data_IF_810599388042
#
_entry.id   IF_810599388042
#
_cell.length_a   1.000
_cell.length_b   1.000
_cell.length_c   1.000
_cell.angle_alpha   90.00
_cell.angle_beta   90.00
_cell.angle_gamma   90.00
#
_symmetry.space_group_name_H-M   'P 1'
#
loop_
_entity.id
_entity.type
_entity.pdbx_description
1 polymer ?
#
# COMPACT_ATOMS: atom_id res chain seq x y z
N UNK A 1 -52.60 60.48 74.49
CA UNK A 1 -50.77 61.25 73.97
C UNK A 1 -52.05 59.94 72.21
N UNK A 2 -52.04 61.10 71.58
CA UNK A 2 -52.99 60.63 70.63
C UNK A 2 -52.17 59.88 69.20
N UNK A 3 -53.05 58.97 68.65
CA UNK A 3 -53.37 58.56 67.37
C UNK A 3 -52.20 57.82 66.03
N UNK A 4 -52.27 56.92 65.73
CA UNK A 4 -52.49 56.46 64.20
C UNK A 4 -51.38 56.60 63.33
N UNK A 5 -51.36 55.42 62.61
CA UNK A 5 -51.03 55.25 61.00
C UNK A 5 -50.13 54.29 60.88
N UNK A 6 -50.71 53.04 59.68
CA UNK A 6 -51.29 53.57 58.46
C UNK A 6 -51.02 52.33 57.48
N UNK A 7 -52.17 52.01 56.97
CA UNK A 7 -51.97 50.63 55.57
C UNK A 7 -51.68 51.09 54.73
N UNK A 8 -51.76 49.95 53.18
CA UNK A 8 -51.02 49.96 52.40
C UNK A 8 -51.60 50.58 50.66
N UNK A 9 -50.18 50.35 49.60
CA UNK A 9 -51.14 49.91 48.47
C UNK A 9 -51.13 51.89 47.82
N UNK A 10 -50.74 51.95 46.51
CA UNK A 10 -51.24 51.57 45.22
C UNK A 10 -50.28 51.75 44.18
N UNK A 11 -50.66 51.19 43.04
CA UNK A 11 -49.85 50.55 41.25
C UNK A 11 -50.89 52.12 41.02
N UNK A 12 -49.71 52.03 39.67
CA UNK A 12 -50.78 52.02 38.43
C UNK A 12 -50.19 51.79 37.16
N UNK A 13 -50.85 51.04 36.36
CA UNK A 13 -50.93 50.56 35.24
C UNK A 13 -51.13 51.66 33.59
N UNK A 14 -50.10 51.15 32.79
CA UNK A 14 -50.34 51.63 30.80
C UNK A 14 -49.41 52.30 30.35
N UNK A 15 -49.15 52.00 28.90
CA UNK A 15 -49.84 51.58 28.14
C UNK A 15 -48.49 50.33 27.18
N UNK A 16 -49.56 49.95 26.29
CA UNK A 16 -49.18 48.73 25.47
C UNK A 16 -48.67 49.95 23.76
N UNK A 17 -47.21 48.83 23.29
CA UNK A 17 -47.78 48.57 21.76
C UNK A 17 -46.67 47.87 21.49
N UNK A 18 -46.70 46.72 20.49
CA UNK A 18 -46.35 46.10 19.32
C UNK A 18 -44.73 46.14 19.10
N UNK A 19 -44.36 44.66 18.77
CA UNK A 19 -43.66 43.97 17.62
C UNK A 19 -42.24 44.02 17.32
N UNK A 20 -41.54 43.41 17.54
CA UNK A 20 -40.18 42.74 16.87
C UNK A 20 -39.60 41.34 17.44
N UNK A 21 -40.04 40.45 16.22
CA UNK A 21 -39.77 38.95 16.37
C UNK A 21 -37.47 38.71 16.32
N UNK A 22 -37.19 38.09 16.70
CA UNK A 22 -35.94 37.16 17.08
C UNK A 22 -35.39 36.64 18.13
N UNK A 23 -35.88 35.14 18.09
CA UNK A 23 -35.59 34.43 19.00
C UNK A 23 -34.54 33.75 18.23
N UNK A 24 -33.12 33.85 19.59
CA UNK A 24 -31.69 33.15 19.19
C UNK A 24 -31.95 32.27 20.05
N UNK A 25 -32.48 30.83 19.95
CA UNK A 25 -31.94 29.58 20.39
C UNK A 25 -30.72 29.35 20.51
N UNK A 26 -30.14 29.46 21.74
CA UNK A 26 -28.85 28.31 21.72
C UNK A 26 -28.79 26.95 21.74
N UNK A 27 -28.44 26.50 20.91
CA UNK A 27 -28.25 25.14 20.75
C UNK A 27 -27.44 24.78 21.10
N UNK A 28 -27.61 24.48 22.35
CA UNK A 28 -25.93 23.37 23.03
C UNK A 28 -26.14 22.13 22.36
N UNK A 29 -25.18 21.72 20.93
CA UNK A 29 -24.66 20.73 20.60
C UNK A 29 -23.92 19.87 21.55
N UNK A 30 -24.47 19.32 22.26
CA UNK A 30 -23.91 17.87 22.15
C UNK A 30 -23.25 17.13 21.29
N UNK A 31 -21.98 17.29 20.89
CA UNK A 31 -21.48 16.55 20.24
C UNK A 31 -21.33 15.10 20.86
N UNK A 32 -22.02 14.15 20.50
CA UNK A 32 -21.86 12.72 20.80
C UNK A 32 -20.72 12.30 19.64
N UNK A 33 -19.36 12.30 20.27
CA UNK A 33 -18.07 10.98 19.92
C UNK A 33 -19.40 9.91 19.43
N UNK A 34 -19.52 9.78 18.16
CA UNK A 34 -20.03 8.45 17.94
C UNK A 34 -18.79 7.73 17.50
N UNK A 35 -18.65 6.91 18.63
CA UNK A 35 -17.06 6.12 18.64
C UNK A 35 -18.31 5.08 17.60
N UNK A 36 -17.30 5.19 16.56
CA UNK A 36 -17.60 3.78 15.17
C UNK A 36 -17.81 2.50 15.84
N UNK A 37 -18.48 1.64 15.22
CA UNK A 37 -18.48 0.21 15.42
C UNK A 37 -17.37 -0.55 15.31
N UNK A 38 -16.63 -1.28 16.44
CA UNK A 38 -16.00 -2.10 15.82
C UNK A 38 -16.35 -3.26 15.32
N UNK A 39 -16.76 -2.85 13.70
CA UNK A 39 -16.66 -3.97 12.65
C UNK A 39 -16.75 -3.64 11.00
N UNK A 40 -15.83 -2.30 11.21
CA UNK A 40 -15.79 -1.70 9.76
C UNK A 40 -14.68 -2.74 8.74
N UNK A 41 -15.16 -3.19 8.20
CA UNK A 41 -14.30 -3.64 6.69
C UNK A 41 -13.28 -2.22 6.49
N UNK A 42 -12.29 -2.50 6.18
CA UNK A 42 -10.81 -1.28 5.34
C UNK A 42 -12.15 -0.96 4.67
N UNK A 43 -11.57 0.93 4.11
CA UNK A 43 -11.86 1.61 3.50
C UNK A 43 -12.01 1.17 2.57
N UNK A 44 -12.95 1.15 1.38
CA UNK A 44 -12.17 1.21 -0.35
C UNK A 44 -11.18 2.26 -0.56
N UNK A 45 -10.17 1.61 -1.50
CA UNK A 45 -9.46 2.48 -1.93
C UNK A 45 -10.00 3.50 -2.75
N UNK A 46 -8.81 4.84 -2.32
CA UNK A 46 -9.10 6.05 -3.09
C UNK A 46 -9.51 6.16 -4.40
N UNK A 47 -9.53 6.97 -5.11
CA UNK A 47 -9.67 6.71 -6.21
C UNK A 47 -8.46 7.34 -6.91
N UNK A 48 -8.04 6.35 -8.08
CA UNK A 48 -6.41 6.36 -8.49
C UNK A 48 -5.42 5.59 -7.81
N UNK A 49 -6.34 4.15 -6.82
CA UNK A 49 -5.39 3.69 -6.15
C UNK A 49 -6.44 2.24 -6.48
N UNK A 50 -5.33 0.96 -6.47
CA UNK A 50 -5.72 -0.31 -6.27
C UNK A 50 -5.11 -0.97 -5.32
N UNK A 51 -6.42 -1.71 -4.62
CA UNK A 51 -5.76 -2.61 -3.68
C UNK A 51 -5.07 -3.78 -4.26
N UNK A 52 -3.85 -4.15 -3.35
CA UNK A 52 -2.24 -5.28 -3.85
C UNK A 52 -2.68 -6.07 -2.14
N UNK A 53 -3.44 -5.44 -1.37
CA UNK A 53 -3.18 -6.85 0.08
C UNK A 53 -4.19 -6.31 0.72
N UNK A 54 -5.02 -7.00 1.53
CA UNK A 54 -5.97 -6.81 2.58
C UNK A 54 -5.98 -7.69 3.24
N UNK A 55 -6.16 -7.77 4.64
CA UNK A 55 -6.48 -8.47 5.51
C UNK A 55 -7.24 -7.45 6.72
N UNK A 56 -8.87 -7.87 6.61
CA UNK A 56 -9.38 -7.33 7.52
C UNK A 56 -9.60 -8.20 9.07
N UNK A 57 -8.99 -9.14 9.16
CA UNK A 57 -8.75 -9.97 10.69
C UNK A 57 -10.34 -10.16 11.05
N UNK A 58 -10.61 -10.72 9.92
CA UNK A 58 -12.81 -10.89 10.44
C UNK A 58 -12.15 -12.55 10.80
N UNK A 59 -13.03 -13.15 11.68
CA UNK A 59 -12.90 -14.34 12.11
C UNK A 59 -13.80 -14.81 13.05
N UNK A 60 -13.87 -16.16 13.88
CA UNK A 60 -13.83 -16.30 15.28
C UNK A 60 -13.46 -15.99 16.34
N UNK A 61 -13.62 -15.79 17.38
CA UNK A 61 -12.53 -15.25 18.61
C UNK A 61 -12.39 -16.26 19.15
N UNK A 62 -10.81 -15.96 19.40
CA UNK A 62 -10.01 -16.89 19.31
C UNK A 62 -9.24 -17.62 18.77
N UNK A 63 -9.61 -17.62 17.14
CA UNK A 63 -8.84 -18.49 16.09
C UNK A 63 -8.06 -17.37 16.48
N UNK A 64 -6.77 -17.92 15.19
CA UNK A 64 -5.79 -17.66 14.84
C UNK A 64 -5.95 -17.00 13.45
N UNK A 65 -4.67 -15.91 12.97
CA UNK A 65 -4.19 -15.27 11.61
C UNK A 65 -4.38 -16.28 10.54
N UNK A 66 -4.82 -15.93 9.19
CA UNK A 66 -4.73 -16.53 8.01
C UNK A 66 -3.50 -16.81 7.70
N UNK A 67 -3.28 -18.16 7.69
CA UNK A 67 -1.62 -18.26 7.59
C UNK A 67 -2.01 -18.62 5.98
N UNK A 68 -2.57 -18.44 5.09
CA UNK A 68 -2.31 -17.89 4.06
C UNK A 68 -1.59 -16.70 3.58
N UNK A 69 -1.50 -15.95 4.45
CA UNK A 69 -1.39 -14.37 4.20
C UNK A 69 -0.69 -14.10 5.45
N UNK A 70 -0.12 -15.24 6.40
CA UNK A 70 0.71 -14.50 7.73
C UNK A 70 1.59 -16.02 8.14
N UNK A 71 2.88 -15.92 8.21
CA UNK A 71 3.60 -16.77 9.07
C UNK A 71 4.09 -16.23 10.44
N UNK A 72 4.01 -16.95 11.38
CA UNK A 72 4.86 -16.89 12.61
C UNK A 72 5.96 -16.72 12.67
N UNK A 73 6.54 -16.25 13.20
CA UNK A 73 7.79 -15.37 14.01
C UNK A 73 8.11 -16.29 16.00
N UNK A 74 8.55 -17.39 16.08
CA UNK A 74 8.72 -17.61 17.05
C UNK A 74 9.89 -18.03 18.01
N UNK A 75 9.78 -18.12 18.99
CA UNK A 75 11.15 -18.06 19.81
C UNK A 75 12.15 -16.95 19.76
N UNK A 76 12.94 -16.72 20.05
CA UNK A 76 13.80 -15.56 20.71
C UNK A 76 14.89 -14.76 19.43
N UNK A 77 14.59 -15.39 18.26
CA UNK A 77 15.33 -14.94 17.04
C UNK A 77 14.88 -15.79 15.86
N UNK A 78 14.88 -15.01 14.41
CA UNK A 78 14.90 -16.00 13.37
C UNK A 78 15.59 -17.44 12.96
N UNK A 79 15.55 -18.38 12.66
CA UNK A 79 16.86 -19.63 12.36
C UNK A 79 18.01 -18.95 12.05
N UNK A 80 18.67 -18.69 12.50
CA UNK A 80 20.22 -18.34 12.41
C UNK A 80 20.26 -16.76 12.32
N UNK A 81 19.29 -16.24 12.82
CA UNK A 81 19.40 -14.94 12.90
C UNK A 81 20.32 -14.12 14.12
N UNK A 82 19.63 -13.19 14.70
CA UNK A 82 20.63 -12.37 15.46
C UNK A 82 19.55 -12.83 16.61
N UNK A 83 20.77 -12.95 17.83
CA UNK A 83 19.70 -13.61 19.30
C UNK A 83 18.74 -12.23 19.90
N UNK A 84 17.82 -12.90 20.89
CA UNK A 84 17.48 -12.07 21.91
C UNK A 84 16.36 -10.58 19.94
N UNK A 85 16.44 -11.27 18.75
CA UNK A 85 16.07 -10.40 17.94
C UNK A 85 16.38 -9.21 17.14
N UNK A 86 18.08 -9.14 17.83
CA UNK A 86 18.86 -8.47 17.88
C UNK A 86 18.74 -7.16 18.18
N UNK A 87 17.79 -7.23 19.15
CA UNK A 87 17.37 -5.88 20.14
C UNK A 87 17.71 -5.99 21.69
N UNK A 88 17.77 -7.55 21.89
CA UNK A 88 17.66 -7.63 23.50
C UNK A 88 16.21 -7.62 24.37
N UNK A 89 15.58 -7.36 23.41
CA UNK A 89 13.99 -8.02 23.89
C UNK A 89 13.95 -9.40 24.39
N UNK A 90 12.90 -9.67 25.64
CA UNK A 90 12.94 -10.78 26.18
C UNK A 90 12.15 -11.35 26.54
N UNK A 91 11.16 -11.35 25.65
CA UNK A 91 9.77 -12.41 25.31
C UNK A 91 10.29 -13.46 24.28
N UNK A 92 9.56 -15.13 24.06
CA UNK A 92 9.58 -15.57 23.62
C UNK A 92 8.29 -15.43 22.82
N UNK A 93 8.63 -14.93 21.15
CA UNK A 93 7.46 -15.05 20.17
C UNK A 93 6.94 -16.17 19.77
N UNK A 94 5.32 -16.43 20.05
CA UNK A 94 4.93 -17.85 19.14
C UNK A 94 3.57 -17.95 18.63
N UNK A 95 3.34 -18.89 18.31
CA UNK A 95 2.10 -19.06 17.47
C UNK A 95 1.00 -19.42 18.32
N UNK A 96 0.53 -19.53 19.54
CA UNK A 96 -0.24 -19.34 20.30
C UNK A 96 -1.09 -18.67 20.53
N UNK A 97 -2.52 -18.58 20.22
CA UNK A 97 -4.03 -17.59 20.31
C UNK A 97 -3.79 -16.91 21.65
N UNK A 98 -3.10 -17.53 22.65
CA UNK A 98 -3.11 -16.56 24.01
C UNK A 98 -2.16 -15.63 23.78
N UNK A 99 -1.43 -15.40 22.66
CA UNK A 99 -1.13 -14.49 22.42
C UNK A 99 -1.11 -13.76 20.79
N UNK A 100 -1.52 -14.35 19.94
CA UNK A 100 -1.70 -14.09 18.54
C UNK A 100 -3.31 -14.66 18.29
N UNK A 101 -4.92 -13.38 18.56
CA UNK A 101 -5.56 -14.46 17.77
C UNK A 101 -6.81 -12.96 17.48
N UNK A 102 -7.64 -13.79 17.01
CA UNK A 102 -8.54 -12.93 16.34
C UNK A 102 -9.99 -12.46 17.57
N UNK A 103 -10.57 -11.47 17.82
CA UNK A 103 -11.15 -10.76 18.50
C UNK A 103 -12.81 -11.19 18.46
N UNK A 104 -13.09 -11.50 17.51
CA UNK A 104 -14.59 -12.27 16.93
C UNK A 104 -15.29 -10.69 16.23
N UNK A 105 -14.77 -9.31 16.30
CA UNK A 105 -15.30 -8.14 15.72
C UNK A 105 -14.60 -7.91 14.55
N UNK A 106 -13.53 -8.39 14.26
CA UNK A 106 -12.60 -7.86 13.11
C UNK A 106 -11.46 -7.26 13.27
N UNK A 107 -11.23 -7.53 14.66
CA UNK A 107 -9.13 -7.28 15.76
C UNK A 107 -8.80 -8.10 15.42
N UNK A 108 -7.14 -8.14 14.48
CA UNK A 108 -6.09 -9.00 15.32
C UNK A 108 -5.94 -8.37 17.04
N UNK A 109 -5.75 -9.75 17.71
CA UNK A 109 -4.73 -9.37 19.39
C UNK A 109 -4.17 -9.42 19.11
N UNK A 110 -2.05 -8.57 19.02
CA UNK A 110 -1.42 -8.99 20.09
C UNK A 110 -0.79 -9.07 21.27
N UNK A 111 -1.16 -10.08 22.12
CA UNK A 111 -1.05 -9.93 23.29
C UNK A 111 0.20 -10.03 24.15
N UNK A 112 1.35 -9.40 24.75
CA UNK A 112 1.95 -10.08 25.37
C UNK A 112 1.18 -10.75 26.77
N UNK A 113 1.94 -11.70 27.35
CA UNK A 113 1.72 -12.20 28.14
C UNK A 113 2.88 -12.72 29.06
N UNK A 114 2.71 -12.96 30.38
CA UNK A 114 3.99 -13.52 31.78
C UNK A 114 3.22 -14.24 32.53
N UNK A 115 4.34 -15.46 32.56
CA UNK A 115 3.80 -16.77 33.34
C UNK A 115 3.99 -16.56 34.54
N UNK A 116 4.08 -17.21 35.66
CA UNK A 116 4.07 -17.11 36.95
C UNK A 116 5.51 -17.38 37.57
N UNK A 117 6.27 -18.00 36.33
CA UNK A 117 7.85 -17.98 36.41
C UNK A 117 8.40 -16.64 35.94
N UNK A 118 8.02 -15.80 35.69
CA UNK A 118 7.99 -14.31 35.31
C UNK A 118 8.82 -14.38 33.58
N UNK A 119 8.17 -15.36 33.28
CA UNK A 119 8.54 -15.25 31.52
C UNK A 119 7.44 -14.41 30.81
N UNK A 120 8.50 -13.75 29.83
CA UNK A 120 7.60 -13.42 28.98
C UNK A 120 7.24 -13.68 27.20
N UNK A 121 5.98 -13.99 27.29
CA UNK A 121 5.78 -14.22 25.71
C UNK A 121 5.14 -13.90 24.77
N UNK A 122 5.15 -13.20 23.58
CA UNK A 122 3.71 -12.64 22.36
C UNK A 122 4.26 -13.04 21.21
N UNK A 123 3.67 -12.07 20.74
CA UNK A 123 3.52 -12.34 19.05
C UNK A 123 4.05 -11.68 18.29
N UNK A 124 4.64 -12.23 16.92
CA UNK A 124 5.42 -11.56 15.68
C UNK A 124 4.84 -12.07 14.61
N UNK A 125 3.97 -11.82 13.70
CA UNK A 125 3.48 -11.95 12.95
C UNK A 125 4.20 -11.36 11.35
N UNK A 126 4.40 -11.90 10.39
CA UNK A 126 5.07 -11.26 9.04
C UNK A 126 3.85 -11.30 7.74
N UNK A 127 3.58 -10.80 6.92
CA UNK A 127 3.03 -11.60 5.75
C UNK A 127 4.06 -12.64 4.93
N UNK A 128 3.14 -13.68 4.47
CA UNK A 128 3.89 -14.44 3.52
C UNK A 128 4.54 -14.06 2.28
N UNK A 129 3.65 -13.11 1.89
CA UNK A 129 4.37 -12.44 0.59
C UNK A 129 5.00 -11.02 1.32
N UNK A 130 6.24 -11.04 0.02
CA UNK A 130 7.63 -10.67 0.02
C UNK A 130 7.43 -9.25 -1.07
N UNK A 131 6.42 -8.74 -1.72
CA UNK A 131 6.53 -8.47 -3.36
C UNK A 131 5.92 -6.81 -3.00
N UNK A 132 5.87 -6.22 -1.61
CA UNK A 132 5.56 -5.26 -1.92
C UNK A 132 6.54 -3.88 -2.22
N UNK A 133 6.02 -3.58 -3.40
CA UNK A 133 7.02 -2.80 -3.97
C UNK A 133 6.46 -1.78 -5.07
N UNK A 134 6.40 -0.09 -5.07
CA UNK A 134 5.68 0.60 -6.01
C UNK A 134 6.22 0.32 -7.02
N UNK A 135 5.47 0.11 -8.66
CA UNK A 135 5.94 0.23 -9.81
C UNK A 135 6.84 1.55 -9.67
N UNK A 136 7.81 1.19 -10.69
CA UNK A 136 8.38 2.86 -11.15
C UNK A 136 7.74 4.05 -11.60
N UNK A 137 7.47 5.15 -11.67
CA UNK A 137 6.97 6.32 -11.12
C UNK A 137 5.74 6.20 -10.59
N UNK A 138 5.04 5.27 -9.94
CA UNK A 138 4.11 4.91 -9.28
C UNK A 138 4.04 5.07 -8.05
N UNK A 139 2.99 4.64 -7.24
CA UNK A 139 3.29 4.69 -5.54
C UNK A 139 2.79 3.51 -4.96
N UNK A 140 2.88 3.50 -3.50
CA UNK A 140 2.74 2.28 -2.59
C UNK A 140 2.36 3.17 -1.41
N UNK A 141 1.20 2.27 -0.88
CA UNK A 141 0.51 2.58 0.86
C UNK A 141 0.81 1.58 0.82
N UNK A 142 0.92 1.50 2.48
CA UNK A 142 0.94 -0.03 3.24
C UNK A 142 0.46 0.91 4.27
N UNK A 143 -0.17 0.69 5.01
CA UNK A 143 -1.47 1.19 6.18
C UNK A 143 -2.50 -0.06 7.30
N UNK A 144 -2.04 0.09 8.30
CA UNK A 144 -2.52 0.07 9.38
C UNK A 144 -3.46 0.81 9.94
N UNK A 145 -4.82 0.49 10.89
CA UNK A 145 -5.32 0.92 11.74
C UNK A 145 -5.51 0.15 12.73
N UNK A 146 -4.79 0.85 13.89
CA UNK A 146 -4.65 0.27 15.39
C UNK A 146 -4.85 0.69 16.61
N UNK A 147 -5.36 0.32 17.18
CA UNK A 147 -4.54 0.73 18.33
C UNK A 147 -3.27 0.27 19.71
N UNK A 148 -2.62 0.95 19.92
CA UNK A 148 -1.57 0.52 20.69
C UNK A 148 -2.16 0.03 22.12
N UNK A 149 -1.54 -0.63 22.80
CA UNK A 149 -1.67 -1.24 24.33
C UNK A 149 -1.76 -0.49 24.80
N UNK A 150 -2.91 -0.64 25.57
CA UNK A 150 -3.77 0.48 26.36
C UNK A 150 -3.56 0.22 27.74
N UNK A 151 -1.99 0.83 28.11
CA UNK A 151 -1.53 0.75 29.43
C UNK A 151 -0.22 1.50 29.19
N UNK A 152 0.00 2.10 30.45
CA UNK A 152 0.44 3.30 30.45
C UNK A 152 1.26 3.67 32.26
N UNK A 153 2.38 4.64 32.04
CA UNK A 153 3.06 4.87 33.26
C UNK A 153 3.93 3.58 33.48
N UNK A 154 3.89 2.87 35.14
CA UNK A 154 5.26 1.66 35.66
C UNK A 154 4.60 0.47 34.66
N UNK A 155 3.37 0.45 34.70
CA UNK A 155 2.66 -0.56 33.86
C UNK A 155 2.84 -1.22 32.31
N UNK A 156 3.52 0.14 31.94
CA UNK A 156 3.52 -0.10 30.23
C UNK A 156 4.95 -0.02 29.98
N UNK A 157 5.87 -0.26 31.30
CA UNK A 157 7.37 -0.16 31.00
C UNK A 157 7.54 -1.65 30.26
N UNK A 158 8.65 -1.27 29.40
CA UNK A 158 9.46 -2.19 28.50
C UNK A 158 8.42 -2.91 27.32
N UNK A 159 6.77 -2.75 27.41
CA UNK A 159 6.21 -2.48 25.84
C UNK A 159 6.63 -1.78 24.74
N UNK A 160 6.89 -2.64 23.47
CA UNK A 160 7.21 -2.08 22.21
C UNK A 160 6.44 -2.35 21.18
N UNK A 161 5.37 -2.41 20.89
CA UNK A 161 4.46 -2.52 19.66
C UNK A 161 5.51 -1.75 18.21
N UNK A 162 5.28 -2.57 17.38
CA UNK A 162 5.46 -2.19 16.00
C UNK A 162 4.71 -2.82 15.13
N UNK A 163 4.63 -1.96 13.55
CA UNK A 163 3.92 -2.51 12.63
C UNK A 163 5.27 -1.62 11.81
N UNK A 164 5.64 -2.47 10.59
CA UNK A 164 6.89 -2.05 9.95
C UNK A 164 7.19 -2.85 8.82
N UNK A 165 7.86 -2.38 7.98
CA UNK A 165 8.15 -3.30 6.82
C UNK A 165 10.17 -3.54 6.81
N UNK A 166 10.42 -5.29 6.18
CA UNK A 166 11.55 -5.11 5.86
C UNK A 166 11.67 -5.29 4.74
N UNK A 167 12.81 -5.54 3.71
CA UNK A 167 13.37 -5.80 2.28
C UNK A 167 13.64 -7.01 2.32
N UNK A 168 12.66 -7.47 1.38
CA UNK A 168 12.36 -8.89 0.81
C UNK A 168 13.84 -9.88 1.12
N UNK A 169 14.94 -9.36 0.26
CA UNK A 169 15.96 -10.03 0.46
C UNK A 169 16.88 -10.43 2.19
N UNK A 170 16.26 -9.89 2.84
CA UNK A 170 16.31 -10.49 4.45
C UNK A 170 16.08 -12.06 4.85
N UNK A 171 14.42 -11.90 4.49
CA UNK A 171 13.96 -13.46 4.97
C UNK A 171 14.85 -14.85 4.06
N UNK A 172 15.52 -15.56 4.96
CA UNK A 172 15.97 -16.50 5.08
C UNK A 172 17.68 -16.06 4.87
N UNK A 173 18.13 -14.68 4.62
CA UNK A 173 19.26 -14.27 4.98
C UNK A 173 19.93 -13.77 6.31
N UNK A 174 19.01 -13.02 6.95
CA UNK A 174 19.09 -12.78 8.43
C UNK A 174 20.40 -11.84 8.87
N UNK A 175 21.24 -11.68 7.84
CA UNK A 175 22.57 -11.12 8.46
C UNK A 175 22.95 -9.55 7.41
N UNK A 176 22.02 -9.03 6.80
CA UNK A 176 21.60 -7.97 5.99
C UNK A 176 21.62 -6.79 6.27
N UNK A 177 20.70 -6.39 7.33
CA UNK A 177 20.24 -5.34 8.41
C UNK A 177 21.83 -4.44 8.35
N UNK A 178 21.57 -3.54 8.20
CA UNK A 178 20.65 -2.24 7.69
C UNK A 178 20.38 -1.98 6.56
N UNK A 179 21.44 -2.80 5.87
CA UNK A 179 21.45 -2.45 4.22
C UNK A 179 20.50 -2.87 3.06
N UNK A 180 19.71 -3.57 3.59
CA UNK A 180 18.05 -4.29 2.94
C UNK A 180 17.00 -3.20 2.91
N UNK A 181 17.71 -2.39 3.72
CA UNK A 181 16.13 -1.58 4.31
C UNK A 181 15.13 -2.07 5.58
N UNK A 182 14.65 -1.37 6.12
CA UNK A 182 13.45 -1.30 6.99
C UNK A 182 12.67 -0.19 7.28
N UNK A 183 11.38 -0.13 7.40
CA UNK A 183 10.63 0.92 7.52
C UNK A 183 9.89 0.71 8.32
N UNK A 184 9.65 1.69 9.42
CA UNK A 184 9.56 1.50 10.58
C UNK A 184 7.81 2.54 10.61
N UNK A 185 6.84 1.77 10.07
CA UNK A 185 5.62 2.88 9.80
C UNK A 185 5.23 3.28 11.33
N UNK A 186 5.08 2.37 12.23
CA UNK A 186 4.73 2.69 13.56
C UNK A 186 5.42 1.90 14.80
N UNK A 187 6.10 2.84 15.79
CA UNK A 187 6.62 2.02 16.60
C UNK A 187 6.16 3.11 17.78
N UNK A 188 5.80 2.47 18.90
CA UNK A 188 5.72 2.73 20.07
C UNK A 188 6.68 2.21 21.14
N UNK A 189 7.06 2.95 22.50
CA UNK A 189 7.61 2.60 24.13
C UNK A 189 6.86 2.82 25.07
N UNK A 190 7.05 2.20 26.12
CA UNK A 190 6.58 3.06 27.59
C UNK A 190 5.04 3.06 27.56
N UNK A 191 4.23 2.90 26.66
CA UNK A 191 3.01 3.40 26.87
C UNK A 191 2.56 5.05 26.13
N UNK A 192 3.56 5.70 25.76
CA UNK A 192 3.75 6.90 25.83
C UNK A 192 2.70 7.31 24.04
N UNK A 193 2.17 8.05 24.25
CA UNK A 193 0.88 8.91 23.65
C UNK A 193 1.72 9.80 21.98
N UNK A 194 2.71 8.40 21.69
CA UNK A 194 3.39 9.14 20.18
C UNK A 194 3.80 8.01 19.57
N UNK A 195 4.09 8.38 18.45
CA UNK A 195 4.62 6.80 17.17
C UNK A 195 5.57 7.95 16.67
N UNK A 196 6.51 6.74 16.54
CA UNK A 196 7.77 7.05 15.83
C UNK A 196 7.36 6.29 14.72
N UNK A 197 8.37 6.91 13.25
CA UNK A 197 8.50 6.41 12.07
C UNK A 197 9.86 6.78 11.65
N UNK A 198 10.58 5.40 11.20
CA UNK A 198 12.08 5.43 10.67
C UNK A 198 11.96 4.49 9.82
N UNK A 199 13.27 5.17 8.49
CA UNK A 199 13.55 4.21 7.68
C UNK A 199 15.12 3.98 8.29
N UNK A 200 15.77 2.59 8.25
CA UNK A 200 16.83 2.11 8.62
C UNK A 200 17.52 1.68 7.13
N UNK A 201 18.65 2.06 7.01
CA UNK A 201 19.59 1.79 5.45
C UNK A 201 21.24 2.23 5.71
N UNK A 202 21.93 1.61 4.92
CA UNK A 202 23.19 1.89 4.77
C UNK A 202 23.79 0.58 5.52
N UNK A 203 24.42 1.48 6.35
CA UNK A 203 25.83 0.43 7.51
C UNK A 203 25.54 1.37 8.87
N UNK A 204 24.88 0.16 9.71
CA UNK A 204 25.13 0.09 11.20
C UNK A 204 26.52 -0.38 11.80
N UNK A 205 27.39 0.82 12.48
CA UNK A 205 26.59 1.95 13.31
C UNK A 205 26.95 3.18 12.30
N UNK A 206 26.21 4.16 12.43
CA UNK A 206 26.66 5.50 11.42
C UNK A 206 25.88 5.26 10.41
N UNK A 207 26.99 5.48 9.31
CA UNK A 207 26.69 5.54 7.82
C UNK A 207 24.98 6.61 7.61
N UNK A 208 24.86 6.72 6.45
CA UNK A 208 24.03 8.34 5.75
C UNK A 208 22.57 8.26 6.44
N UNK A 209 21.97 7.00 7.23
CA UNK A 209 20.94 6.67 7.64
C UNK A 209 21.00 6.94 9.38
N UNK A 210 21.98 7.15 9.97
CA UNK A 210 22.44 7.64 11.60
C UNK A 210 22.21 6.46 11.96
N UNK A 211 22.33 5.10 11.73
CA UNK A 211 22.50 4.12 12.73
C UNK A 211 23.02 4.00 14.04
N UNK A 212 22.20 2.95 14.82
CA UNK A 212 21.12 2.78 14.99
C UNK A 212 19.89 3.61 15.08
N UNK A 213 19.61 4.46 15.14
CA UNK A 213 18.61 5.50 15.15
C UNK A 213 17.79 5.51 14.20
N UNK A 214 18.84 5.48 12.70
CA UNK A 214 17.44 5.86 11.41
C UNK A 214 17.53 7.44 11.12
N UNK A 215 16.73 7.59 10.18
CA UNK A 215 15.88 8.71 9.43
C UNK A 215 14.74 8.82 10.07
N UNK A 216 14.50 8.77 11.41
CA UNK A 216 13.42 8.84 12.05
C UNK A 216 12.91 10.24 12.79
N UNK A 217 11.66 10.64 12.91
CA UNK A 217 11.10 11.29 13.89
C UNK A 217 9.64 10.54 14.84
N UNK A 218 9.10 11.49 15.58
CA UNK A 218 8.05 11.18 16.37
C UNK A 218 7.12 12.32 16.43
N UNK A 219 5.40 12.27 16.53
CA UNK A 219 4.22 12.71 17.09
C UNK A 219 3.53 12.36 17.71
N UNK A 220 2.79 13.01 18.36
CA UNK A 220 1.67 12.70 19.05
C UNK A 220 0.43 12.14 18.38
N UNK A 221 -0.37 11.21 18.74
CA UNK A 221 -1.50 10.58 17.90
C UNK A 221 -2.35 12.21 17.86
N UNK A 222 -3.08 12.36 16.75
CA UNK A 222 -3.88 13.55 16.58
C UNK A 222 -5.43 13.10 17.49
N UNK A 223 -5.88 14.06 17.75
CA UNK A 223 -7.04 14.02 18.47
C UNK A 223 -7.32 13.25 20.22
N UNK A 224 -7.04 12.28 19.78
CA UNK A 224 -7.21 10.88 20.81
C UNK A 224 -5.10 10.09 21.03
N UNK A 225 -5.12 10.11 22.37
CA UNK A 225 -4.24 8.95 22.55
C UNK A 225 -3.80 7.88 21.54
N UNK A 226 -2.68 7.39 21.16
CA UNK A 226 -2.31 6.43 20.66
C UNK A 226 -2.81 4.95 21.27
N UNK A 227 -3.22 4.86 22.52
CA UNK A 227 -3.32 4.02 23.53
C UNK A 227 -5.03 3.66 23.98
N UNK A 228 -5.76 5.16 23.72
CA UNK A 228 -6.82 5.28 24.02
C UNK A 228 -8.41 4.67 22.94
N UNK A 229 -7.46 4.57 21.46
CA UNK A 229 -8.37 4.21 20.69
C UNK A 229 -7.80 3.76 19.01
N UNK A 230 -8.23 3.74 18.03
CA UNK A 230 -8.00 3.35 16.72
C UNK A 230 -7.29 4.59 16.17
N UNK A 231 -5.91 4.37 15.56
CA UNK A 231 -5.42 5.49 14.48
C UNK A 231 -4.76 4.78 13.39
N UNK A 232 -4.86 5.38 12.37
CA UNK A 232 -4.52 4.95 11.21
C UNK A 232 -2.76 5.55 10.90
N UNK A 233 -2.12 4.31 10.72
CA UNK A 233 -0.33 4.78 10.40
C UNK A 233 -0.28 4.02 9.11
N UNK A 234 0.35 5.28 8.11
CA UNK A 234 -0.01 5.02 6.90
C UNK A 234 1.98 5.09 6.65
N UNK A 235 2.83 4.53 5.73
CA UNK A 235 3.79 4.81 4.64
C UNK A 235 3.44 4.81 3.28
N UNK A 236 3.11 5.90 2.69
CA UNK A 236 3.80 6.07 1.44
C UNK A 236 4.86 6.42 0.81
N UNK A 237 5.08 5.74 0.21
CA UNK A 237 6.72 5.25 -1.12
C UNK A 237 6.04 5.77 -2.29
N UNK A 238 6.84 7.34 -2.81
CA UNK A 238 6.40 7.81 -4.05
C UNK A 238 7.98 7.53 -4.87
N UNK A 239 7.40 6.57 -6.15
CA UNK A 239 8.56 6.92 -7.52
C UNK A 239 7.94 7.73 -8.32
N UNK A 240 7.26 8.39 -8.25
CA UNK A 240 6.62 9.15 -9.20
C UNK A 240 7.08 10.46 -9.12
N UNK A 241 8.14 10.62 -8.44
CA UNK A 241 9.20 11.65 -8.17
C UNK A 241 10.36 12.10 -8.44
N UNK A 242 11.13 12.75 -8.55
CA UNK A 242 12.79 13.05 -8.40
C UNK A 242 13.30 13.98 -7.50
N UNK A 243 13.95 13.94 -6.19
CA UNK A 243 14.18 12.53 -5.82
C UNK A 243 12.92 11.72 -5.29
N UNK A 244 12.86 10.84 -5.56
CA UNK A 244 11.90 9.45 -4.46
C UNK A 244 11.75 9.70 -3.34
N UNK A 245 10.07 9.87 -2.67
CA UNK A 245 10.61 9.99 -1.56
C UNK A 245 9.50 8.76 -0.69
N UNK A 246 9.71 8.31 0.46
CA UNK A 246 9.02 7.74 1.36
C UNK A 246 8.59 8.92 2.53
N UNK A 247 7.07 8.58 3.02
CA UNK A 247 6.31 9.84 3.53
C UNK A 247 5.67 8.77 4.67
N UNK A 248 5.75 9.39 6.28
CA UNK A 248 5.10 8.59 7.18
C UNK A 248 4.04 9.20 7.68
N UNK A 249 2.79 8.90 7.93
CA UNK A 249 1.60 9.93 8.44
C UNK A 249 0.94 8.53 9.58
N UNK A 250 0.20 9.46 10.50
CA UNK A 250 -0.57 9.44 11.54
C UNK A 250 -1.96 10.03 10.94
N UNK A 251 -3.15 9.26 10.95
CA UNK A 251 -4.66 10.05 10.41
C UNK A 251 -4.08 10.51 9.48
N UNK A 252 -3.66 10.60 8.23
CA UNK A 252 -3.23 11.36 7.15
C UNK A 252 -2.63 12.38 7.40
N UNK A 253 -1.50 12.95 8.76
CA UNK A 253 -0.63 14.22 8.99
C UNK A 253 0.23 13.15 8.68
N UNK A 254 1.13 13.79 7.84
CA UNK A 254 2.58 13.58 7.33
C UNK A 254 3.39 14.18 8.96
N UNK A 255 4.26 13.18 9.15
CA UNK A 255 5.27 13.97 10.24
C UNK A 255 6.72 13.05 10.10
N UNK A 256 6.91 12.42 9.11
CA UNK A 256 8.30 12.07 8.36
C UNK A 256 8.73 11.89 7.00
N UNK A 257 9.68 12.42 6.34
CA UNK A 257 9.48 12.45 4.95
C UNK A 257 11.38 12.07 4.66
N UNK A 258 11.44 11.07 4.56
CA UNK A 258 13.19 10.35 3.77
C UNK A 258 12.43 10.76 1.93
N UNK A 259 13.78 11.31 1.55
CA UNK A 259 13.94 11.27 0.40
C UNK A 259 15.73 10.40 -0.20
N UNK A 260 15.33 10.19 -1.42
CA UNK A 260 16.61 9.16 -1.91
C UNK A 260 17.83 10.28 -1.79
N UNK A 261 17.81 11.47 -2.02
CA UNK A 261 19.17 12.30 -2.23
C UNK A 261 19.57 12.65 -0.93
N UNK A 262 19.31 11.97 -0.01
CA UNK A 262 19.22 12.34 1.41
C UNK A 262 20.97 11.05 1.33
N UNK A 263 21.26 9.89 0.64
CA UNK A 263 21.89 9.34 0.74
C UNK A 263 22.65 8.81 -0.74
N UNK A 264 23.53 8.08 -0.64
CA UNK A 264 23.90 8.35 -1.95
C UNK A 264 22.89 6.92 -3.15
N UNK A 265 23.09 6.62 -4.69
CA UNK A 265 22.00 6.24 -5.05
C UNK A 265 22.45 4.64 -5.08
N UNK A 266 23.18 4.23 -4.38
CA UNK A 266 23.60 2.72 -3.81
C UNK A 266 23.05 2.44 -2.79
N UNK A 267 23.27 2.91 -2.01
CA UNK A 267 22.95 3.13 -0.68
C UNK A 267 21.10 3.01 -0.27
N UNK A 268 20.48 3.98 -1.92
CA UNK A 268 18.97 4.08 -1.77
C UNK A 268 18.38 3.15 -2.62
N UNK A 269 19.04 2.09 -3.54
CA UNK A 269 18.67 1.15 -4.06
C UNK A 269 18.83 -0.17 -3.67
N UNK A 270 20.07 -0.23 -2.87
CA UNK A 270 20.00 -1.69 -1.89
C UNK A 270 19.17 -1.20 -0.88
N UNK A 271 18.55 -0.58 -0.31
CA UNK A 271 17.41 -0.25 1.08
C UNK A 271 15.81 -0.63 0.19
N UNK A 272 15.78 0.24 -1.25
CA UNK A 272 14.74 0.36 -1.55
C UNK A 272 13.99 -0.67 -3.24
N UNK A 273 15.54 -1.39 -3.49
CA UNK A 273 14.73 -1.87 -5.30
C UNK A 273 14.76 -2.88 -5.26
N UNK A 274 13.88 -3.33 -4.42
CA UNK A 274 12.87 -5.07 -3.81
C UNK A 274 12.07 -4.74 -3.30
N UNK A 275 11.07 -6.02 -3.52
CA UNK A 275 9.57 -6.07 -2.67
C UNK A 275 10.48 -5.90 -1.11
N UNK A 276 9.10 -5.32 -0.16
CA UNK A 276 9.27 -6.36 1.10
C UNK A 276 8.08 -6.64 1.68
N UNK A 277 8.48 -7.32 3.11
CA UNK A 277 7.00 -7.97 3.55
C UNK A 277 7.14 -7.00 4.79
N UNK A 278 5.50 -7.14 5.31
CA UNK A 278 5.03 -6.38 6.61
C UNK A 278 5.54 -7.04 7.41
N UNK A 279 5.94 -6.62 8.83
CA UNK A 279 5.71 -7.36 10.28
C UNK A 279 4.87 -6.84 11.29
N UNK A 280 4.11 -7.34 11.97
CA UNK A 280 3.31 -6.73 13.39
C UNK A 280 4.07 -7.53 14.56
N UNK A 281 4.23 -7.13 15.37
CA UNK A 281 4.20 -7.61 16.83
C UNK A 281 4.38 -6.74 18.09
N UNK A 282 4.69 -7.33 19.17
CA UNK A 282 4.85 -6.43 20.38
C UNK A 282 5.44 -7.14 20.93
N UNK A 283 7.04 -6.50 20.97
CA UNK A 283 8.38 -6.50 21.86
C UNK A 283 7.77 -6.07 23.22
N UNK A 284 8.83 -6.68 24.25
CA UNK A 284 8.79 -6.99 25.68
C UNK A 284 10.28 -6.29 26.04
N UNK A 285 10.82 -5.11 26.46
CA UNK A 285 11.64 -5.02 26.28
C UNK A 285 12.87 -4.51 25.29
N UNK A 286 14.08 -4.69 25.55
CA UNK A 286 14.87 -4.49 24.38
C UNK A 286 15.61 -2.52 24.85
N UNK A 287 16.36 -2.69 23.30
CA UNK A 287 17.25 -0.73 23.74
C UNK A 287 16.22 0.16 22.99
N UNK A 288 15.23 0.13 22.45
CA UNK A 288 13.76 0.91 21.93
C UNK A 288 13.52 1.15 23.54
N UNK A 289 12.90 0.63 24.11
CA UNK A 289 12.32 0.51 25.77
C UNK A 289 13.62 1.04 26.79
N UNK A 290 14.80 0.61 26.50
CA UNK A 290 15.49 1.05 27.48
C UNK A 290 16.18 2.40 27.20
N UNK A 291 16.10 2.62 26.28
CA UNK A 291 16.75 4.18 25.82
C UNK A 291 15.48 5.42 26.59
N UNK A 292 14.27 5.01 27.16
CA UNK A 292 13.10 5.59 28.14
C UNK A 292 12.77 4.74 28.83
N UNK A 293 13.87 4.64 29.83
CA UNK A 293 13.68 4.28 31.05
C UNK A 293 13.76 2.58 31.50
N UNK A 294 13.41 2.23 30.57
CA UNK A 294 13.72 0.61 30.28
C UNK A 294 12.27 -0.14 30.72
N UNK A 295 12.90 -1.73 31.00
CA UNK A 295 11.61 -2.40 31.67
C UNK A 295 11.84 -3.88 30.55
N UNK A 296 11.24 -4.58 30.83
CA UNK A 296 9.80 -5.26 31.33
C UNK A 296 10.66 -4.79 33.05
N UNK A 297 9.64 -4.86 34.25
CA UNK A 297 9.85 -4.32 35.63
C UNK A 297 8.73 -5.21 35.99
N UNK A 298 8.82 -5.51 37.61
CA UNK A 298 7.80 -5.97 38.18
C UNK A 298 6.14 -5.44 37.87
N UNK A 299 6.57 -4.38 37.75
CA UNK A 299 5.61 -3.56 37.86
C UNK A 299 4.80 -3.65 36.59
N UNK A 300 5.41 -3.89 35.59
CA UNK A 300 5.06 -3.89 34.13
C UNK A 300 3.63 -5.19 34.13
N UNK A 301 2.39 -4.66 33.45
CA UNK A 301 1.28 -5.53 33.65
C UNK A 301 1.13 -6.20 32.06
N UNK A 302 0.97 -7.56 32.21
CA UNK A 302 0.53 -8.16 30.82
C UNK A 302 -0.61 -7.96 30.62
N UNK A 303 -1.50 -8.85 29.52
CA UNK A 303 -2.52 -8.99 29.07
C UNK A 303 -3.11 -7.72 27.98
N UNK A 304 -2.48 -6.45 27.66
CA UNK A 304 -2.67 -5.22 26.79
C UNK A 304 -2.19 -5.54 25.31
N UNK A 305 -3.47 -5.86 24.82
CA UNK A 305 -3.00 -6.11 23.09
C UNK A 305 -2.60 -4.64 22.66
N UNK A 306 -2.11 -5.09 21.82
CA UNK A 306 -2.09 -4.03 20.45
C UNK A 306 -3.25 -5.00 19.47
N UNK A 307 -4.31 -3.93 19.04
CA UNK A 307 -5.29 -4.38 18.74
C UNK A 307 -5.51 -3.62 16.98
N UNK A 308 -5.33 -4.57 15.73
CA UNK A 308 -5.52 -4.45 14.36
C UNK A 308 -6.33 -4.64 14.09
N UNK A 309 -7.25 -3.97 13.24
CA UNK A 309 -8.58 -4.04 12.61
C UNK A 309 -8.15 -4.00 10.74
N UNK A 310 -7.06 -3.82 10.41
CA UNK A 310 -6.66 -3.98 9.07
C UNK A 310 -5.36 -3.72 8.83
N UNK A 311 -4.89 -4.44 7.94
CA UNK A 311 -3.57 -3.96 6.73
C UNK A 311 -4.04 -3.77 5.94
N UNK A 312 -3.70 -2.90 5.31
CA UNK A 312 -3.82 -2.61 3.63
C UNK A 312 -2.96 -1.91 2.97
N UNK A 313 -2.33 -3.05 1.58
CA UNK A 313 -1.71 -2.41 0.71
C UNK A 313 -2.31 -1.85 -0.68
N UNK A 314 -1.86 -0.57 -0.66
CA UNK A 314 -2.53 0.16 -2.00
C UNK A 314 -1.64 0.32 -3.07
N UNK A 315 -1.63 0.35 -4.60
CA UNK A 315 -0.45 1.10 -5.32
C UNK A 315 -1.24 2.12 -6.46
N UNK A 316 -0.87 2.86 -6.73
CA UNK A 316 -1.14 4.14 -7.62
C UNK A 316 -0.40 4.03 -8.75
N UNK A 317 -0.98 3.75 -9.94
CA UNK A 317 -0.01 3.30 -11.39
C UNK A 317 0.54 5.04 -11.24
N UNK A 318 1.60 5.27 -11.46
CA UNK A 318 3.08 6.55 -12.27
C UNK A 318 2.40 7.24 -13.28
N UNK A 319 1.88 8.25 -13.34
CA UNK A 319 2.30 9.14 -14.81
C UNK A 319 3.50 9.32 -15.68
N UNK A 320 4.28 7.93 -15.23
CA UNK A 320 5.30 8.10 -16.06
C UNK A 320 6.18 6.90 -15.50
N UNK A 321 6.14 6.18 -16.99
CA UNK A 321 7.17 5.06 -17.38
C UNK A 321 7.45 3.82 -15.90
N UNK A 322 6.83 2.28 -16.14
CA UNK A 322 7.75 1.39 -15.86
C UNK A 322 6.65 -0.10 -15.84
N UNK A 323 6.22 -0.78 -17.01
CA UNK A 323 5.86 -1.94 -16.69
C UNK A 323 5.10 -2.46 -15.49
N UNK A 324 3.61 -2.96 -15.56
CA UNK A 324 3.29 -3.46 -15.31
C UNK A 324 3.43 -4.61 -16.03
N UNK A 325 4.14 -6.02 -16.02
CA UNK A 325 3.73 -7.17 -16.11
C UNK A 325 2.65 -7.81 -15.43
N UNK A 326 1.31 -8.10 -16.33
CA UNK A 326 0.76 -8.57 -15.74
C UNK A 326 0.86 -10.09 -15.33
N UNK A 327 -0.12 -11.13 -14.38
CA UNK A 327 0.43 -12.07 -13.96
C UNK A 327 0.39 -12.91 -15.53
N UNK A 328 1.27 -14.32 -15.52
CA UNK A 328 1.34 -14.96 -16.71
C UNK A 328 -0.17 -15.53 -16.70
N UNK A 329 -0.96 -15.57 -17.80
CA UNK A 329 -2.98 -15.76 -18.01
C UNK A 329 -3.85 -14.84 -17.40
N UNK A 330 -4.76 -14.91 -17.85
CA UNK A 330 -5.88 -14.23 -17.68
C UNK A 330 -6.25 -12.51 -18.05
N UNK A 331 -5.58 -12.64 -19.44
CA UNK A 331 -5.65 -10.98 -19.59
C UNK A 331 -7.22 -11.01 -19.90
N UNK A 332 -8.11 -10.03 -19.83
CA UNK A 332 -9.31 -9.48 -20.47
C UNK A 332 -9.03 -8.74 -22.20
N UNK A 333 -9.94 -9.50 -22.82
CA UNK A 333 -10.26 -8.73 -24.60
C UNK A 333 -10.74 -7.63 -24.78
N UNK A 334 -11.19 -7.22 -23.96
CA UNK A 334 -12.21 -6.55 -24.22
C UNK A 334 -11.45 -5.20 -23.10
N UNK A 335 -10.86 -5.21 -22.69
CA UNK A 335 -9.84 -4.08 -21.98
C UNK A 335 -8.77 -3.91 -22.64
N UNK A 336 -7.76 -2.79 -22.78
CA UNK A 336 -7.19 -2.52 -23.43
C UNK A 336 -5.56 -2.89 -22.96
N UNK A 337 -5.20 -3.72 -24.04
CA UNK A 337 -3.69 -4.74 -23.37
C UNK A 337 -2.65 -3.67 -23.95
N UNK A 338 -1.89 -3.39 -23.34
CA UNK A 338 -0.70 -2.58 -23.43
C UNK A 338 0.39 -3.64 -24.30
N UNK A 339 0.67 -2.69 -25.31
CA UNK A 339 1.63 -3.56 -25.96
C UNK A 339 2.74 -4.13 -25.89
N UNK A 340 3.39 -3.40 -25.22
CA UNK A 340 4.98 -3.82 -24.15
C UNK A 340 4.46 -5.08 -23.21
N UNK A 341 3.17 -5.15 -22.70
CA UNK A 341 3.04 -5.72 -21.95
C UNK A 341 3.32 -7.76 -22.48
N UNK A 342 3.99 -8.18 -23.83
CA UNK A 342 3.74 -9.05 -24.58
C UNK A 342 4.52 -10.13 -23.43
N UNK A 343 4.56 -11.35 -23.53
CA UNK A 343 5.05 -12.31 -22.76
C UNK A 343 6.70 -12.93 -23.68
N UNK A 344 6.39 -12.75 -25.14
CA UNK A 344 7.59 -12.85 -25.56
C UNK A 344 7.15 -12.23 -27.24
N UNK A 345 8.78 -12.09 -27.55
CA UNK A 345 8.66 -11.04 -29.06
C UNK A 345 9.88 -11.60 -29.60
N UNK A 346 9.63 -11.17 -30.88
CA UNK A 346 11.00 -11.06 -31.91
C UNK A 346 11.34 -9.70 -32.53
N UNK A 347 12.10 -8.86 -32.50
CA UNK A 347 12.77 -7.88 -33.72
C UNK A 347 11.73 -6.21 -32.97
N UNK A 348 11.17 -6.57 -31.90
CA UNK A 348 10.50 -5.27 -31.27
C UNK A 348 11.41 -4.78 -30.32
N UNK A 349 11.37 -3.23 -29.65
CA UNK A 349 11.90 -2.67 -28.55
C UNK A 349 10.89 -1.63 -27.89
N UNK A 350 10.97 -1.76 -26.72
CA UNK A 350 9.92 -0.73 -26.10
C UNK A 350 10.62 0.89 -25.75
N UNK A 351 9.66 2.14 -25.87
CA UNK A 351 10.56 2.84 -25.84
C UNK A 351 8.55 3.95 -24.96
N UNK A 352 9.35 4.92 -24.08
CA UNK A 352 8.55 5.86 -23.84
C UNK A 352 7.92 6.68 -24.45
N UNK A 353 6.32 6.21 -24.67
CA UNK A 353 5.03 6.65 -25.65
C UNK A 353 4.95 8.27 -24.65
N UNK A 354 4.82 8.97 -26.03
CA UNK A 354 3.79 10.42 -25.40
C UNK A 354 2.63 10.35 -26.09
N UNK A 355 1.78 9.27 -26.08
CA UNK A 355 0.23 8.69 -25.97
C UNK A 355 0.02 9.55 -25.34
N UNK A 356 -1.63 9.74 -24.73
CA UNK A 356 -2.38 9.67 -23.86
C UNK A 356 -2.60 8.91 -23.17
N UNK A 357 -1.89 8.84 -21.99
CA UNK A 357 -2.08 7.82 -21.10
C UNK A 357 -0.75 7.56 -19.91
N UNK A 358 0.54 8.04 -21.02
CA UNK A 358 1.71 7.39 -21.00
C UNK A 358 2.12 6.12 -21.05
N UNK A 359 2.90 5.91 -20.63
CA UNK A 359 3.47 4.66 -20.80
C UNK A 359 4.86 4.20 -21.12
N UNK A 360 4.67 3.05 -22.26
CA UNK A 360 5.88 2.51 -23.52
C UNK A 360 4.68 2.15 -24.15
N UNK A 361 5.34 1.83 -25.51
CA UNK A 361 4.78 1.60 -26.86
C UNK A 361 5.98 0.56 -27.14
N UNK A 362 5.72 -0.54 -27.70
CA UNK A 362 6.65 -1.10 -28.49
C UNK A 362 6.79 -0.71 -30.15
N UNK A 363 8.20 -0.30 -30.63
CA UNK A 363 8.88 0.76 -31.80
C UNK A 363 9.56 -0.23 -32.11
N UNK A 364 10.33 0.65 -33.18
CA UNK A 364 11.14 -0.12 -34.00
C UNK A 364 10.81 -1.16 -34.70
N UNK A 365 9.27 -1.73 -35.05
CA UNK A 365 8.64 -2.80 -35.47
C UNK A 365 9.13 -2.68 -37.45
N UNK A 366 9.52 -3.84 -37.83
CA UNK A 366 9.56 -4.18 -39.28
C UNK A 366 9.20 -5.27 -40.01
N UNK A 367 9.15 -5.86 -41.06
CA UNK A 367 8.34 -6.45 -41.46
C UNK A 367 9.34 -8.07 -41.04
N UNK A 368 8.43 -8.77 -40.25
CA UNK A 368 8.60 -10.29 -39.80
C UNK A 368 8.80 -10.61 -38.37
N UNK A 369 8.30 -9.14 -37.90
CA UNK A 369 8.19 -8.69 -36.22
C UNK A 369 7.42 -9.23 -35.71
N UNK A 370 7.32 -9.64 -34.19
CA UNK A 370 5.79 -9.99 -33.65
C UNK A 370 5.88 -10.19 -32.02
N UNK A 371 4.79 -9.78 -31.62
CA UNK A 371 4.67 -9.61 -29.97
C UNK A 371 3.43 -10.95 -29.49
N UNK A 372 3.75 -12.02 -28.83
CA UNK A 372 2.77 -12.87 -27.91
C UNK A 372 2.19 -12.44 -26.55
N UNK A 373 1.14 -12.54 -26.64
CA UNK A 373 0.05 -12.07 -25.33
C UNK A 373 -0.58 -13.22 -24.85
N UNK A 374 -0.09 -14.13 -24.22
CA UNK A 374 -0.85 -15.19 -23.87
C UNK A 374 -1.78 -15.46 -22.62
N UNK A 375 -2.90 -16.33 -22.86
CA UNK A 375 -4.20 -16.32 -22.33
C UNK A 375 -4.88 -15.34 -22.15
N UNK A 376 -5.58 -14.40 -23.50
CA UNK A 376 -6.28 -13.47 -23.73
C UNK A 376 -7.61 -14.14 -23.63
N UNK A 377 -8.58 -13.39 -22.91
CA UNK A 377 -10.00 -14.27 -22.53
C UNK A 377 -11.17 -13.64 -23.06
N UNK A 378 -11.59 -14.08 -24.30
CA UNK A 378 -12.77 -13.18 -25.23
C UNK A 378 -13.97 -13.27 -24.63
N UNK A 379 -14.21 -14.52 -23.47
CA UNK A 379 -15.54 -15.09 -23.02
C UNK A 379 -16.29 -15.73 -23.86
N UNK A 380 -17.98 -15.64 -23.85
CA UNK A 380 -18.84 -16.48 -24.21
C UNK A 380 -19.23 -15.68 -25.56
N UNK A 381 -19.59 -14.03 -25.29
CA UNK A 381 -20.15 -13.34 -26.43
C UNK A 381 -18.75 -12.95 -27.47
N UNK A 382 -18.90 -12.97 -28.67
CA UNK A 382 -17.97 -13.12 -29.90
C UNK A 382 -17.48 -11.69 -29.88
N UNK A 383 -16.04 -11.61 -29.99
CA UNK A 383 -15.87 -10.24 -30.57
C UNK A 383 -15.38 -10.16 -32.42
N UNK A 384 -15.22 -9.59 -32.71
CA UNK A 384 -15.90 -9.30 -33.94
C UNK A 384 -14.99 -8.00 -34.93
N UNK A 385 -14.53 -7.02 -33.70
CA UNK A 385 -13.47 -6.24 -33.77
C UNK A 385 -12.17 -6.22 -33.10
N UNK A 386 -11.26 -5.67 -34.00
CA UNK A 386 -10.01 -5.01 -33.09
C UNK A 386 -9.48 -4.40 -33.32
N UNK A 387 -9.21 -2.95 -32.52
CA UNK A 387 -8.42 -1.73 -32.39
C UNK A 387 -6.75 -2.15 -31.87
N UNK A 388 -6.51 -0.86 -32.58
CA UNK A 388 -4.79 -1.17 -31.67
C UNK A 388 -4.87 0.68 -32.13
N UNK A 389 -3.92 1.07 -31.38
CA UNK A 389 -3.37 2.80 -30.78
C UNK A 389 -2.06 2.76 -31.42
N UNK A 390 -1.81 3.27 -32.47
CA UNK A 390 -0.08 3.11 -33.68
C UNK A 390 0.13 4.72 -33.89
N UNK A 391 1.06 4.63 -34.12
CA UNK A 391 1.81 5.92 -34.37
C UNK A 391 2.96 5.10 -35.67
N UNK A 392 3.02 6.04 -36.66
CA UNK A 392 4.69 5.75 -37.37
C UNK A 392 4.76 7.12 -38.29
N UNK A 393 6.18 7.17 -38.41
CA UNK A 393 6.96 8.05 -38.86
C UNK A 393 7.38 8.06 -40.20
N UNK A 394 6.92 6.71 -40.75
CA UNK A 394 7.83 5.89 -41.53
C UNK A 394 7.21 6.73 -43.29
N UNK A 395 8.43 6.97 -44.06
CA UNK A 395 9.04 7.55 -45.26
C UNK A 395 7.73 7.19 -46.14
N UNK A 396 7.22 8.15 -46.89
CA UNK A 396 6.16 7.84 -48.21
C UNK A 396 6.63 6.89 -48.92
N UNK A 397 5.44 6.12 -49.13
CA UNK A 397 5.48 4.75 -49.58
C UNK A 397 5.76 3.63 -48.81
N UNK A 398 6.16 3.58 -47.52
CA UNK A 398 6.46 2.94 -46.62
C UNK A 398 5.30 2.70 -45.54
N UNK A 399 4.63 1.31 -45.47
CA UNK A 399 3.54 0.83 -45.16
C UNK A 399 3.33 -0.51 -44.95
N UNK A 400 2.47 -0.93 -44.09
CA UNK A 400 2.74 -2.35 -43.52
C UNK A 400 1.44 -2.75 -42.92
N UNK A 401 1.53 -4.46 -42.61
CA UNK A 401 0.05 -5.30 -42.03
C UNK A 401 0.31 -4.99 -40.38
N UNK A 402 -0.73 -4.58 -40.12
CA UNK A 402 -0.85 -4.94 -37.91
C UNK A 402 -1.71 -6.23 -38.25
N UNK A 403 -1.52 -7.75 -37.67
CA UNK A 403 -2.40 -8.87 -38.10
C UNK A 403 -2.37 -9.66 -36.56
N UNK A 404 -3.38 -9.95 -36.65
CA UNK A 404 -3.87 -10.48 -35.46
C UNK A 404 -3.80 -11.94 -35.77
N UNK A 405 -3.05 -12.79 -34.98
CA UNK A 405 -3.61 -14.18 -35.33
C UNK A 405 -3.46 -15.28 -34.15
N UNK A 406 -4.22 -16.10 -33.66
CA UNK A 406 -4.71 -16.92 -32.62
C UNK A 406 -3.73 -18.33 -32.23
N UNK A 407 -3.47 -18.54 -31.14
CA UNK A 407 -2.49 -19.88 -30.66
C UNK A 407 -1.23 -20.29 -31.26
N UNK A 408 -1.16 -19.89 -32.64
CA UNK A 408 -0.10 -19.84 -33.03
C UNK A 408 0.09 -19.03 -34.28
N UNK A 409 1.39 -18.32 -34.26
CA UNK A 409 1.97 -16.92 -35.14
C UNK A 409 1.96 -17.82 -36.62
N UNK A 410 1.73 -19.02 -36.78
CA UNK A 410 1.63 -20.25 -38.04
C UNK A 410 0.42 -19.93 -38.78
N UNK A 411 -0.28 -20.10 -37.49
CA UNK A 411 -2.14 -19.68 -38.15
C UNK A 411 -2.02 -18.60 -38.81
N UNK A 412 -3.20 -18.82 -39.86
CA UNK A 412 -3.67 -17.58 -40.71
C UNK A 412 -4.38 -16.48 -40.05
N UNK A 413 -4.49 -15.23 -40.35
CA UNK A 413 -4.75 -14.08 -39.28
C UNK A 413 -5.69 -14.46 -39.58
N UNK A 414 -6.73 -13.67 -38.10
CA UNK A 414 -8.06 -13.37 -38.05
C UNK A 414 -8.51 -12.06 -38.29
N UNK A 415 -7.63 -11.20 -38.64
CA UNK A 415 -8.11 -9.71 -39.03
C UNK A 415 -7.04 -8.83 -39.15
N UNK A 416 -6.75 -8.08 -39.64
CA UNK A 416 -5.55 -6.74 -39.99
C UNK A 416 -5.97 -5.88 -40.31
N UNK A 417 -5.63 -4.73 -40.10
CA UNK A 417 -5.06 -3.11 -40.82
C UNK A 417 -4.48 -2.87 -41.78
N UNK A 418 -3.91 -1.65 -42.59
CA UNK A 418 -3.20 -1.60 -42.67
C UNK A 418 -2.62 -0.16 -42.18
N UNK A 419 -0.94 0.46 -42.05
CA UNK A 419 -0.74 1.40 -41.16
C UNK A 419 0.64 1.91 -42.53
N UNK A 420 0.34 3.24 -42.89
CA UNK A 420 1.49 4.28 -43.35
C UNK A 420 1.65 4.70 -42.47
N UNK A 421 2.42 6.10 -42.85
CA UNK A 421 2.92 7.44 -42.20
C UNK A 421 1.60 8.19 -41.27
N UNK A 422 1.46 8.23 -39.83
CA UNK A 422 0.41 8.79 -38.90
C UNK A 422 0.59 10.41 -38.96
N UNK A 423 1.93 10.70 -38.79
CA UNK A 423 2.24 12.49 -38.95
C UNK A 423 3.70 12.76 -37.96
N UNK A 424 4.23 11.03 -38.07
CA UNK A 424 5.47 10.92 -36.51
C UNK A 424 5.29 9.36 -35.80
N UNK A 425 6.65 9.03 -35.02
CA UNK A 425 6.55 7.86 -35.05
C UNK A 425 6.02 8.13 -33.32
N UNK A 426 5.08 9.27 -32.67
CA UNK A 426 4.77 9.13 -31.41
C UNK A 426 3.52 10.11 -32.14
N UNK A 427 3.10 10.22 -33.14
CA UNK A 427 1.80 10.50 -33.43
C UNK A 427 0.33 9.69 -33.42
N UNK A 428 -0.04 9.47 -32.58
CA UNK A 428 -0.76 8.24 -32.24
C UNK A 428 -2.48 8.30 -32.80
N UNK A 429 -2.83 7.50 -33.41
CA UNK A 429 -4.18 7.23 -33.78
C UNK A 429 -4.86 5.73 -33.47
N UNK A 430 -5.72 5.31 -33.40
CA UNK A 430 -6.72 4.34 -33.28
C UNK A 430 -7.26 3.86 -34.64
N UNK A 431 -6.72 2.68 -35.04
CA UNK A 431 -6.97 2.38 -36.23
C UNK A 431 -8.13 1.00 -35.46
N UNK A 432 -9.33 0.93 -36.17
CA UNK A 432 -10.10 -0.60 -36.13
C UNK A 432 -9.53 -1.58 -37.68
N UNK A 433 -9.94 -2.74 -37.28
CA UNK A 433 -10.26 -3.71 -38.34
C UNK A 433 -11.46 -4.54 -37.69
N UNK A 434 -11.61 -5.18 -38.51
CA UNK A 434 -12.82 -6.48 -38.47
C UNK A 434 -12.10 -7.56 -38.43
N UNK A 435 -12.92 -8.68 -37.70
CA UNK A 435 -12.11 -9.71 -37.36
C UNK A 435 -12.97 -10.86 -37.11
N UNK A 436 -12.28 -12.22 -37.33
CA UNK A 436 -13.12 -13.43 -37.52
C UNK A 436 -13.97 -13.39 -36.41
N UNK A 437 -15.37 -14.09 -35.99
CA UNK A 437 -15.49 -14.29 -34.66
C UNK A 437 -14.71 -14.93 -33.40
N UNK A 438 -14.45 -14.43 -32.39
CA UNK A 438 -13.66 -15.12 -31.40
C UNK A 438 -14.30 -15.19 -30.35
N UNK A 439 -13.99 -16.24 -29.48
CA UNK A 439 -14.88 -16.92 -27.95
C UNK A 439 -13.60 -17.72 -27.40
N UNK A 440 -13.82 -17.65 -25.77
CA UNK A 440 -13.16 -18.49 -25.41
C UNK A 440 -11.53 -18.03 -24.89
N UNK A 441 -10.71 -18.34 -24.38
CA UNK A 441 -9.53 -18.10 -23.99
C UNK A 441 -8.47 -18.83 -25.09
N UNK A 442 -7.35 -17.69 -25.74
CA UNK A 442 -6.28 -17.72 -26.66
C UNK A 442 -4.96 -16.88 -26.36
N UNK A 443 -3.92 -17.38 -27.05
CA UNK A 443 -2.54 -16.71 -27.37
C UNK A 443 -2.80 -15.88 -28.41
N UNK A 444 -2.92 -14.43 -28.08
CA UNK A 444 -3.27 -13.89 -29.06
C UNK A 444 -1.41 -13.45 -29.50
N UNK A 445 -1.12 -13.38 -30.91
CA UNK A 445 -0.10 -12.99 -31.71
C UNK A 445 -0.74 -11.78 -32.42
N UNK A 446 -0.08 -10.28 -32.01
CA UNK A 446 0.60 -9.34 -33.11
C UNK A 446 1.86 -9.58 -33.77
N UNK A 447 1.19 -10.14 -35.42
CA UNK A 447 2.64 -10.01 -35.93
C UNK A 447 2.55 -8.62 -37.01
N UNK A 448 3.69 -8.74 -37.73
CA UNK A 448 3.98 -7.37 -38.64
C UNK A 448 4.80 -7.67 -39.96
N UNK A 449 3.65 -8.03 -41.01
CA UNK A 449 4.02 -7.79 -42.52
C UNK A 449 4.47 -6.56 -43.36
N UNK A 450 5.24 -6.24 -43.75
CA UNK A 450 5.81 -5.40 -45.27
C UNK A 450 6.47 -5.72 -46.15
N UNK A 451 5.82 -4.95 -47.18
CA UNK A 451 7.18 -4.79 -48.62
C UNK A 451 8.24 -4.45 -48.57
N UNK A 452 8.45 -3.81 -47.55
CA UNK A 452 9.40 -3.23 -47.38
C UNK A 452 10.73 -3.62 -46.09
N UNK A 453 11.92 -3.32 -46.09
CA UNK A 453 12.67 -4.12 -44.98
C UNK A 453 12.73 -2.59 -43.98
N UNK A 454 12.16 -1.99 -43.84
CA UNK A 454 12.38 -0.43 -42.88
C UNK A 454 11.07 -0.84 -41.81
N UNK A 455 11.60 0.11 -40.77
CA UNK A 455 10.61 0.28 -39.06
C UNK A 455 9.09 1.25 -40.03
N UNK A 456 8.20 0.31 -39.59
CA UNK A 456 6.84 1.48 -39.90
C UNK A 456 5.65 1.71 -39.33
N UNK A 457 5.82 1.09 -37.85
CA UNK A 457 5.12 0.87 -37.00
C UNK A 457 4.99 1.24 -35.73
N UNK A 458 4.99 1.95 -34.83
CA UNK A 458 4.69 1.41 -32.99
C UNK A 458 3.39 1.59 -32.58
N UNK A 459 3.39 0.45 -31.86
CA UNK A 459 1.95 0.08 -30.82
C UNK A 459 1.86 0.54 -29.47
N UNK A 460 1.27 1.16 -28.99
CA UNK A 460 0.61 1.23 -28.09
C UNK A 460 0.05 0.55 -27.14
N UNK A 461 -1.07 0.48 -27.74
CA UNK A 461 -2.00 -0.65 -26.89
C UNK A 461 -2.97 -1.23 -27.91
N UNK A 462 -3.74 -2.61 -27.56
CA UNK A 462 -4.84 -2.81 -28.46
C UNK A 462 -6.19 -3.71 -27.54
N UNK A 463 -7.00 -4.01 -27.86
CA UNK A 463 -8.37 -4.05 -27.26
C UNK A 463 -9.17 -5.30 -28.69
N UNK A 464 -10.25 -6.04 -28.17
CA UNK A 464 -11.14 -6.68 -29.05
C UNK A 464 -12.78 -5.90 -28.78
N UNK A 465 -13.53 -6.01 -29.51
CA UNK A 465 -14.79 -5.13 -29.46
C UNK A 465 -15.91 -6.59 -30.23
N UNK A 466 -17.29 -5.87 -30.03
CA UNK A 466 -18.49 -7.10 -30.59
C UNK A 466 -18.67 -6.24 -32.14
#
# INVERSE_FOLDING_TARGET
MSDSSGIPRPRPLRRALVAAVATLGLAVAVATAATAPAGATAPTPPSGWSQVFLDDFNGAAGSGVNTSDWQYDTGTSYPGGAANWGTGEVESMTSSTNNVALDGNGDLLITPRRDASGNWTSGRIETTRTDFQPPAGGKLRVEARLQMPNVTGNAAAGYWPAFWMLGAPFRGNYQNWPSVGELDIMENVQGLNKTWATMHCGTNPGGPCNETSGLGNSTACPNTTCQSGFHTYTMEWDRSVSPEAIRFYVDGVNYQTVTANQMDATTWANATNHGFFVILNVAMGGGFPGAFGGGPTSATEPGHPMVVDYVQVLQSSGSGGGTTPPPPGNRDAYSAIQAESYDSQSGISTETTTDSGGGQDIGWIANGDWALYKGVNFGSTAATQFSARVASGAADGVSGLVEVRLDSRSNAPIGSFAVGNTGGWQSWRTIPANIGSVTGTHDVYLTFTSGQPADYVNVNWFDFGH
#
